data_IF_010341131435
#
_entry.id   IF_010341131435
#
_cell.length_a   1.000
_cell.length_b   1.000
_cell.length_c   1.000
_cell.angle_alpha   90.00
_cell.angle_beta   90.00
_cell.angle_gamma   90.00
#
_symmetry.space_group_name_H-M   'P 1'
#
loop_
_entity.id
_entity.type
_entity.pdbx_description
1 polymer ?
#
# COMPACT_ATOMS: atom_id res chain seq x y z
N UNK A 1 -16.61 31.43 9.96
CA UNK A 1 -16.39 29.90 10.11
C UNK A 1 -15.77 29.36 9.05
N UNK A 2 -14.86 28.08 9.29
CA UNK A 2 -14.29 27.35 8.02
C UNK A 2 -15.32 26.53 7.48
N UNK A 3 -14.55 25.97 6.03
CA UNK A 3 -15.47 24.60 5.50
C UNK A 3 -15.02 23.36 5.56
N UNK A 4 -14.77 22.10 6.09
CA UNK A 4 -14.60 21.21 5.85
C UNK A 4 -13.66 20.50 5.00
N UNK A 5 -14.67 20.75 3.79
CA UNK A 5 -14.40 20.22 2.08
C UNK A 5 -12.83 21.38 1.93
N UNK A 6 -13.06 22.56 1.97
CA UNK A 6 -11.75 23.65 1.19
C UNK A 6 -11.16 23.09 2.64
N UNK A 7 -11.39 23.01 3.52
CA UNK A 7 -10.06 22.63 4.64
C UNK A 7 -9.49 21.39 4.56
N UNK A 8 -10.00 19.95 4.09
CA UNK A 8 -9.66 18.76 3.70
C UNK A 8 -8.58 19.28 2.39
N UNK A 9 -9.16 20.07 1.12
CA UNK A 9 -8.27 20.43 0.21
C UNK A 9 -7.15 20.87 0.59
N UNK A 10 -6.82 21.99 1.32
CA UNK A 10 -5.77 22.56 1.23
C UNK A 10 -4.61 21.51 1.93
N UNK A 11 -5.32 21.27 2.97
CA UNK A 11 -4.48 19.90 3.95
C UNK A 11 -3.67 18.60 2.90
N UNK A 12 -4.46 18.62 1.72
CA UNK A 12 -4.46 17.37 0.89
C UNK A 12 -3.32 17.75 -0.41
N UNK A 13 -3.53 19.45 -0.53
CA UNK A 13 -2.67 19.90 -1.15
C UNK A 13 -1.64 20.44 -0.95
N UNK A 14 -1.42 20.91 0.29
CA UNK A 14 -0.31 21.29 1.06
C UNK A 14 0.67 19.25 1.60
N UNK A 15 0.08 18.48 1.61
CA UNK A 15 0.65 17.36 1.87
C UNK A 15 1.34 16.72 0.43
N UNK A 16 0.82 17.07 -0.60
CA UNK A 16 1.26 16.87 -2.63
C UNK A 16 2.61 18.04 -2.59
N UNK A 17 2.39 19.25 -2.12
CA UNK A 17 3.58 19.74 -2.08
C UNK A 17 4.77 20.10 -1.85
N UNK A 18 4.67 18.84 -0.34
CA UNK A 18 5.90 18.15 0.52
C UNK A 18 6.08 16.91 0.00
N UNK A 19 5.87 16.29 -0.64
CA UNK A 19 6.17 14.61 -1.47
C UNK A 19 5.25 13.68 -0.83
N UNK A 20 4.34 14.10 -0.13
CA UNK A 20 3.38 13.03 0.36
C UNK A 20 2.43 12.41 -0.12
N UNK A 21 2.87 12.19 -1.39
CA UNK A 21 1.70 11.90 -2.18
C UNK A 21 0.36 10.70 -1.77
N UNK A 22 1.05 9.34 -1.30
CA UNK A 22 0.32 8.94 -0.70
C UNK A 22 -1.27 8.95 0.30
N UNK A 23 -0.27 9.76 1.26
CA UNK A 23 -1.12 10.73 2.70
C UNK A 23 -2.12 11.62 1.96
N UNK A 24 -1.58 12.55 1.12
CA UNK A 24 -2.48 13.19 -0.22
C UNK A 24 -3.56 12.40 -0.71
N UNK A 25 -3.40 11.32 -1.20
CA UNK A 25 -4.23 10.81 -1.82
C UNK A 25 -5.32 9.69 -1.24
N UNK A 26 -4.84 9.59 0.14
CA UNK A 26 -6.03 9.19 1.52
C UNK A 26 -6.66 10.21 1.95
N UNK A 27 -6.52 11.66 1.49
CA UNK A 27 -7.17 12.50 2.16
C UNK A 27 -8.25 13.06 0.80
N UNK A 28 -7.87 12.82 -0.27
CA UNK A 28 -8.70 13.18 -1.36
C UNK A 28 -9.99 11.98 -1.37
N UNK A 29 -9.31 11.31 -1.39
CA UNK A 29 -10.08 10.03 -1.42
C UNK A 29 -11.13 9.73 -0.19
N UNK A 30 -11.33 10.60 1.08
CA UNK A 30 -11.98 10.22 2.33
C UNK A 30 -13.11 12.04 1.96
N UNK A 31 -12.16 12.54 1.56
CA UNK A 31 -12.95 14.30 1.43
C UNK A 31 -14.07 14.13 -0.10
N UNK A 32 -13.75 12.91 -0.92
CA UNK A 32 -14.64 13.09 -2.11
C UNK A 32 -15.73 12.01 -1.58
N UNK A 33 -15.57 11.22 -0.38
CA UNK A 33 -16.07 10.42 0.30
C UNK A 33 -17.51 11.08 1.37
N UNK A 34 -16.77 12.11 1.74
CA UNK A 34 -17.78 13.21 2.40
C UNK A 34 -18.52 13.85 1.57
N UNK A 35 -17.65 14.56 0.56
CA UNK A 35 -18.38 15.34 -0.56
C UNK A 35 -19.81 14.43 -1.43
N UNK A 36 -20.15 12.86 -1.42
CA UNK A 36 -20.79 12.32 -1.80
C UNK A 36 -21.92 11.83 -0.79
N UNK A 37 -21.74 11.74 0.47
CA UNK A 37 -22.46 11.80 1.81
C UNK A 37 -23.16 12.91 1.69
N UNK A 38 -22.38 14.19 1.31
CA UNK A 38 -23.31 15.61 2.25
C UNK A 38 -24.08 16.14 0.92
N UNK A 39 -23.54 15.71 0.24
CA UNK A 39 -24.53 15.74 -1.46
C UNK A 39 -24.21 17.34 -1.81
N UNK A 40 -22.82 18.22 -1.67
CA UNK A 40 -22.51 19.29 -1.23
C UNK A 40 -21.49 19.31 -0.99
N UNK A 41 -20.83 20.72 -2.03
CA UNK A 41 -18.80 21.15 -1.58
C UNK A 41 -18.97 21.94 -0.31
N UNK A 42 -20.36 22.11 0.15
CA UNK A 42 -20.02 23.37 1.41
C UNK A 42 -20.77 22.64 2.72
N UNK A 43 -19.52 22.09 3.49
CA UNK A 43 -19.60 21.27 4.61
C UNK A 43 -19.01 22.14 5.77
N UNK A 44 -19.82 23.62 6.67
CA UNK A 44 -19.29 23.92 7.54
C UNK A 44 -18.77 23.18 8.80
N UNK A 45 -17.93 23.77 9.33
CA UNK A 45 -17.29 22.46 11.00
C UNK A 45 -18.36 22.25 11.62
N UNK A 46 -19.21 23.16 12.08
CA UNK A 46 -20.49 23.47 12.76
C UNK A 46 -21.26 22.23 12.67
N UNK A 47 -21.40 21.82 11.70
CA UNK A 47 -22.42 20.73 11.43
C UNK A 47 -21.73 19.04 10.91
N UNK A 48 -20.54 19.45 11.54
CA UNK A 48 -19.67 18.10 11.36
C UNK A 48 -20.00 17.49 13.33
N UNK A 49 -21.11 17.07 13.65
CA UNK A 49 -21.73 16.48 15.07
C UNK A 49 -21.24 15.39 14.56
N UNK A 50 -21.24 14.93 16.14
CA UNK A 50 -20.95 13.25 16.33
C UNK A 50 -22.33 12.13 15.58
N UNK A 51 -23.19 13.06 15.45
CA UNK A 51 -24.26 12.30 14.72
C UNK A 51 -24.11 12.26 12.99
N UNK A 52 -23.57 13.20 12.64
CA UNK A 52 -23.27 13.14 11.27
C UNK A 52 -21.83 12.12 10.82
N UNK A 53 -20.70 12.18 12.00
CA UNK A 53 -20.01 11.38 12.07
C UNK A 53 -20.65 9.48 11.60
N UNK A 54 -21.78 9.71 12.59
CA UNK A 54 -22.70 8.04 12.85
C UNK A 54 -23.10 8.18 11.56
N UNK A 55 -23.99 8.60 11.15
CA UNK A 55 -24.65 8.64 9.33
C UNK A 55 -23.80 8.27 8.57
N UNK A 56 -22.40 9.30 8.39
CA UNK A 56 -21.10 8.91 7.44
C UNK A 56 -21.00 7.85 7.43
N UNK A 57 -20.37 7.14 8.74
CA UNK A 57 -19.93 5.35 9.16
C UNK A 57 -21.29 4.60 8.50
N UNK A 58 -22.51 5.11 8.87
CA UNK A 58 -23.86 3.90 8.12
C UNK A 58 -23.24 4.02 6.65
N UNK A 59 -23.16 5.31 5.92
CA UNK A 59 -23.26 5.27 4.47
C UNK A 59 -22.15 4.75 4.03
N UNK A 60 -21.08 4.51 4.50
CA UNK A 60 -19.96 4.21 4.01
C UNK A 60 -20.00 2.33 4.32
N UNK A 61 -20.77 1.77 5.48
CA UNK A 61 -21.04 0.29 5.25
C UNK A 61 -22.13 0.26 4.32
N UNK A 62 -23.59 1.04 3.93
CA UNK A 62 -23.99 1.07 3.41
C UNK A 62 -23.92 0.53 1.89
N UNK A 63 -22.65 1.08 1.63
CA UNK A 63 -21.83 1.50 0.17
C UNK A 63 -20.57 0.37 0.22
N UNK A 64 -20.69 -1.05 1.03
CA UNK A 64 -19.79 -2.02 0.85
C UNK A 64 -18.47 -1.55 1.53
N UNK A 65 -18.17 -0.27 1.69
CA UNK A 65 -16.80 0.17 2.40
C UNK A 65 -16.53 -1.18 3.62
N UNK A 66 -15.24 -2.12 3.40
CA UNK A 66 -14.80 -2.34 4.50
C UNK A 66 -14.72 -1.51 6.08
N UNK A 67 -14.49 -2.19 7.03
CA UNK A 67 -14.04 -1.51 8.49
C UNK A 67 -13.12 -0.48 8.38
N UNK A 68 -11.96 -1.34 7.77
CA UNK A 68 -10.46 -0.66 7.88
C UNK A 68 -10.13 0.84 6.56
N UNK A 69 -11.82 0.47 5.84
CA UNK A 69 -11.85 1.67 4.71
C UNK A 69 -12.30 2.82 5.76
N UNK A 70 -13.85 2.36 6.41
CA UNK A 70 -14.19 3.41 7.26
C UNK A 70 -13.24 3.92 8.26
N UNK A 71 -12.69 2.86 8.95
CA UNK A 71 -11.62 3.41 10.10
C UNK A 71 -10.60 4.72 9.56
N UNK A 72 -10.24 4.44 8.42
CA UNK A 72 -9.36 5.16 7.47
C UNK A 72 -9.68 6.65 7.24
N UNK A 73 -11.14 6.71 6.51
CA UNK A 73 -11.56 8.13 6.52
C UNK A 73 -12.22 8.76 7.82
N UNK A 74 -12.05 7.90 8.87
CA UNK A 74 -12.53 8.87 10.21
C UNK A 74 -11.61 9.40 10.69
N UNK A 75 -10.29 9.05 10.94
CA UNK A 75 -9.21 8.97 11.42
C UNK A 75 -8.44 10.08 10.84
N UNK A 76 -8.62 9.96 9.30
CA UNK A 76 -8.59 11.02 8.25
C UNK A 76 -9.00 12.55 9.00
N UNK A 77 -11.05 12.29 8.63
CA UNK A 77 -11.50 13.03 9.19
C UNK A 77 -10.95 13.96 10.58
N UNK A 78 -10.97 13.04 11.84
CA UNK A 78 -10.56 13.50 12.66
C UNK A 78 -9.03 14.40 13.04
N UNK A 79 -8.07 13.27 11.80
CA UNK A 79 -7.17 14.48 11.93
C UNK A 79 -7.50 15.94 11.57
N UNK A 80 -8.14 15.92 10.38
CA UNK A 80 -8.28 17.50 9.85
C UNK A 80 -8.82 18.61 10.45
N UNK A 81 -9.99 17.63 11.61
CA UNK A 81 -10.77 18.43 12.68
C UNK A 81 -9.98 18.80 13.56
N UNK A 82 -8.99 17.96 14.08
CA UNK A 82 -8.46 18.53 15.28
C UNK A 82 -6.98 19.52 14.77
N UNK A 83 -6.72 19.39 13.50
CA UNK A 83 -6.03 20.73 12.95
C UNK A 83 -7.00 21.51 12.63
N UNK A 84 -7.83 21.77 12.30
CA UNK A 84 -8.47 22.59 12.24
C UNK A 84 -9.47 23.42 13.83
N UNK A 85 -9.32 22.56 14.97
CA UNK A 85 -9.19 23.35 15.88
C UNK A 85 -8.09 23.55 16.60
N UNK A 86 -7.10 23.35 16.20
CA UNK A 86 -5.78 23.62 16.57
C UNK A 86 -5.27 25.32 15.95
N UNK A 87 -5.87 25.79 14.44
CA UNK A 87 -6.05 27.24 13.94
C UNK A 87 -7.14 27.79 14.31
N UNK A 88 -7.73 27.62 15.38
CA UNK A 88 -9.33 28.15 15.81
C UNK A 88 -10.23 28.58 14.70
N UNK A 89 -10.22 27.25 13.47
CA UNK A 89 -11.00 27.58 12.42
C UNK A 89 -12.51 26.42 12.98
N UNK A 90 -12.12 25.77 13.54
CA UNK A 90 -13.42 24.61 14.23
C UNK A 90 -13.74 24.35 15.78
N UNK A 91 -14.99 24.59 16.19
CA UNK A 91 -14.81 24.51 17.69
C UNK A 91 -13.99 23.11 18.10
N UNK A 92 -13.69 23.22 19.26
CA UNK A 92 -13.55 22.12 20.32
C UNK A 92 -14.58 21.90 20.53
N UNK A 93 -14.70 20.21 20.26
CA UNK A 93 -15.95 19.40 20.76
C UNK A 93 -15.50 18.12 21.65
N UNK A 94 -15.48 18.04 22.74
CA UNK A 94 -15.18 16.61 23.87
C UNK A 94 -15.53 15.03 23.28
N UNK A 95 -14.58 14.39 22.91
CA UNK A 95 -15.43 13.24 22.44
C UNK A 95 -15.90 13.15 21.56
N UNK A 96 -15.96 13.74 20.07
CA UNK A 96 -16.00 14.15 19.24
C UNK A 96 -16.01 12.97 17.64
N UNK A 97 -15.08 12.41 17.93
CA UNK A 97 -14.92 10.99 17.40
C UNK A 97 -15.19 9.52 17.92
N UNK A 98 -15.63 9.54 19.44
CA UNK A 98 -16.04 8.20 19.97
C UNK A 98 -16.86 6.97 19.74
N UNK A 99 -18.09 7.57 19.03
CA UNK A 99 -18.78 6.79 18.71
C UNK A 99 -18.67 6.52 17.34
N UNK A 100 -17.41 6.74 16.37
CA UNK A 100 -17.19 6.21 15.31
C UNK A 100 -16.31 4.94 15.41
N UNK A 101 -16.08 3.59 14.65
CA UNK A 101 -15.11 3.21 14.13
C UNK A 101 -13.74 3.92 13.71
N UNK A 102 -12.40 3.86 14.48
CA UNK A 102 -11.05 4.21 14.10
C UNK A 102 -10.16 3.29 14.59
N UNK A 103 -10.67 2.22 14.59
CA UNK A 103 -9.63 0.83 15.15
C UNK A 103 -9.51 0.09 13.50
N UNK A 104 -8.72 -1.06 14.42
CA UNK A 104 -8.12 -1.84 12.69
C UNK A 104 -8.50 -3.12 12.95
N UNK A 105 -9.23 -3.99 11.72
CA UNK A 105 -9.57 -5.34 12.31
C UNK A 105 -8.70 -5.92 11.29
N UNK A 106 -8.16 -6.90 11.83
CA UNK A 106 -7.70 -8.32 11.00
C UNK A 106 -8.75 -9.13 10.02
N UNK A 107 -9.35 -9.01 9.06
CA UNK A 107 -10.53 -9.70 8.62
C UNK A 107 -10.12 -10.69 8.08
N UNK A 108 -8.86 -10.74 7.35
CA UNK A 108 -8.94 -12.30 7.18
C UNK A 108 -7.30 -12.35 7.41
N UNK A 109 -6.85 -13.73 7.42
CA UNK A 109 -5.64 -14.11 7.93
C UNK A 109 -4.98 -14.06 6.23
N UNK A 110 -3.95 -13.60 6.28
CA UNK A 110 -3.31 -13.22 4.79
C UNK A 110 -1.92 -13.65 4.23
N UNK A 111 -1.57 -15.01 5.58
CA UNK A 111 -0.85 -15.76 5.72
C UNK A 111 -0.56 -17.06 4.20
N UNK A 112 0.49 -17.35 3.52
CA UNK A 112 0.30 -17.76 2.61
C UNK A 112 0.14 -19.13 3.13
N UNK A 113 -0.14 -20.68 2.81
CA UNK A 113 0.39 -21.80 3.30
C UNK A 113 1.33 -22.27 2.46
N UNK A 114 2.29 -23.56 3.02
CA UNK A 114 2.97 -23.97 2.72
C UNK A 114 3.43 -24.60 1.51
N UNK A 115 1.97 -25.16 1.37
CA UNK A 115 1.88 -26.13 -0.52
C UNK A 115 1.66 -24.91 -1.46
N UNK A 116 0.47 -23.68 -1.02
CA UNK A 116 0.46 -22.59 -1.95
C UNK A 116 2.08 -21.93 -2.17
N UNK A 117 2.89 -21.88 -1.60
CA UNK A 117 4.03 -21.36 -1.83
C UNK A 117 5.51 -22.40 -2.54
N UNK A 118 5.36 -23.25 -2.29
CA UNK A 118 6.00 -24.78 -2.79
C UNK A 118 5.60 -24.54 -4.38
N UNK A 119 3.82 -24.42 -4.54
CA UNK A 119 3.40 -24.31 -6.05
C UNK A 119 4.01 -22.85 -6.45
N UNK A 120 4.31 -21.88 -5.93
CA UNK A 120 4.43 -20.53 -6.67
C UNK A 120 6.33 -20.95 -6.89
N UNK A 121 6.71 -21.38 -5.61
CA UNK A 121 8.61 -21.54 -6.33
C UNK A 121 8.53 -22.98 -7.58
N UNK A 122 8.15 -23.82 -7.83
CA UNK A 122 7.96 -24.65 -9.06
C UNK A 122 7.43 -23.87 -10.31
N UNK A 123 8.75 -24.30 -11.09
CA UNK A 123 8.37 -24.06 -12.67
C UNK A 123 6.81 -23.83 -12.88
N UNK A 124 6.35 -22.84 -13.62
CA UNK A 124 5.35 -22.99 -14.16
C UNK A 124 5.14 -23.64 -15.13
N UNK A 125 4.08 -24.14 -15.93
CA UNK A 125 4.13 -25.76 -16.68
C UNK A 125 4.79 -24.89 -18.45
N UNK A 126 5.23 -25.38 -18.79
CA UNK A 126 5.87 -24.52 -20.11
C UNK A 126 4.59 -24.22 -21.50
N UNK A 127 3.61 -24.62 -21.51
CA UNK A 127 2.39 -24.98 -22.32
C UNK A 127 1.40 -23.49 -21.20
N UNK A 128 2.33 -22.84 -20.25
CA UNK A 128 1.02 -21.63 -20.11
C UNK A 128 2.55 -20.50 -19.84
N UNK A 129 3.45 -20.92 -20.22
CA UNK A 129 4.87 -19.90 -20.35
C UNK A 129 5.00 -19.37 -21.98
N UNK A 130 4.22 -19.89 -22.81
CA UNK A 130 3.99 -19.15 -24.35
C UNK A 130 2.88 -17.84 -24.06
N UNK A 131 3.77 -16.62 -23.53
CA UNK A 131 3.32 -15.79 -24.03
C UNK A 131 3.01 -14.99 -22.94
N UNK A 132 3.00 -15.14 -21.52
CA UNK A 132 2.84 -14.17 -20.40
C UNK A 132 3.90 -13.68 -19.45
N UNK A 133 4.70 -12.61 -20.50
CA UNK A 133 5.87 -12.24 -19.92
C UNK A 133 5.88 -11.49 -17.83
N UNK A 134 4.44 -10.84 -18.35
CA UNK A 134 3.94 -9.48 -17.08
C UNK A 134 3.62 -11.31 -15.98
N UNK A 135 3.07 -12.22 -16.53
CA UNK A 135 2.71 -12.83 -15.53
C UNK A 135 3.81 -13.75 -14.53
N UNK A 136 5.28 -14.28 -15.40
CA UNK A 136 6.83 -14.69 -15.00
C UNK A 136 7.16 -13.75 -14.30
N UNK A 137 6.95 -12.34 -14.46
CA UNK A 137 7.65 -11.09 -13.87
C UNK A 137 7.17 -10.86 -12.86
N UNK A 138 5.48 -10.87 -12.59
CA UNK A 138 4.57 -10.60 -11.34
C UNK A 138 5.35 -12.32 -10.31
N UNK A 139 5.75 -13.24 -10.97
CA UNK A 139 5.92 -14.37 -9.85
C UNK A 139 7.18 -14.05 -9.38
N UNK A 140 7.72 -13.94 -10.20
CA UNK A 140 9.74 -13.60 -9.93
C UNK A 140 9.52 -12.38 -9.12
N UNK A 141 8.79 -11.89 -8.89
CA UNK A 141 8.93 -10.59 -7.89
C UNK A 141 7.95 -11.02 -6.79
N UNK A 142 6.58 -11.83 -6.50
CA UNK A 142 6.23 -12.36 -5.63
C UNK A 142 7.49 -12.70 -4.66
N UNK A 143 8.08 -13.65 -5.53
CA UNK A 143 9.13 -14.99 -4.78
C UNK A 143 10.36 -14.09 -3.97
N UNK A 144 10.58 -13.07 -5.13
CA UNK A 144 11.94 -12.23 -4.55
C UNK A 144 11.12 -11.34 -3.34
N UNK A 145 10.26 -10.83 -3.40
CA UNK A 145 9.63 -9.87 -2.01
C UNK A 145 9.80 -10.80 -1.06
N UNK A 146 9.27 -12.43 -1.05
CA UNK A 146 9.51 -13.45 0.15
C UNK A 146 10.94 -13.52 0.83
N UNK A 147 11.90 -13.87 -0.26
CA UNK A 147 13.03 -14.13 -0.09
C UNK A 147 13.88 -12.72 0.76
N UNK A 148 13.53 -11.55 -0.10
CA UNK A 148 13.73 -10.13 0.84
C UNK A 148 13.29 -9.77 2.41
N UNK A 149 12.76 -11.25 2.74
CA UNK A 149 12.44 -11.11 4.35
C UNK A 149 10.80 -10.31 4.21
N UNK A 150 10.29 -10.65 3.40
CA UNK A 150 8.63 -9.57 3.76
C UNK A 150 8.86 -7.85 2.77
N UNK A 151 9.72 -8.37 2.32
CA UNK A 151 10.11 -6.47 1.47
C UNK A 151 8.99 -6.43 1.03
N UNK A 152 8.26 -5.17 1.27
CA UNK A 152 6.98 -4.61 0.57
C UNK A 152 6.92 -4.21 -0.93
N UNK A 153 5.97 -4.48 -1.67
CA UNK A 153 6.19 -3.75 -3.36
C UNK A 153 6.89 -2.23 -3.79
N UNK A 154 6.49 -1.84 -2.75
CA UNK A 154 6.70 -0.18 -2.90
C UNK A 154 8.38 -0.33 -2.72
N UNK A 155 8.77 -0.91 -1.49
CA UNK A 155 10.51 -0.92 -1.57
C UNK A 155 11.01 -1.49 -2.07
N UNK A 156 10.56 -2.68 -3.07
CA UNK A 156 10.97 -3.09 -4.08
C UNK A 156 11.09 -2.34 -5.17
N UNK A 157 10.10 -1.66 -5.69
CA UNK A 157 10.09 -0.70 -6.79
C UNK A 157 11.18 0.49 -7.01
N UNK A 158 11.29 0.92 -5.76
CA UNK A 158 12.24 1.52 -5.86
C UNK A 158 13.60 1.13 -5.42
N UNK A 159 14.00 -0.05 -5.01
CA UNK A 159 15.60 -0.39 -5.35
C UNK A 159 15.91 -0.06 -6.33
N UNK A 160 17.53 0.44 -5.87
CA UNK A 160 18.49 1.07 -6.77
C UNK A 160 19.76 -0.12 -7.08
N UNK A 161 19.97 0.08 -8.76
CA UNK A 161 21.22 -0.72 -8.66
C UNK A 161 22.27 -0.62 -7.54
N UNK A 162 22.75 0.75 -6.87
CA UNK A 162 23.69 0.64 -6.19
C UNK A 162 23.38 -0.16 -4.34
N UNK A 163 22.20 -0.36 -4.49
CA UNK A 163 21.83 -1.23 -3.25
C UNK A 163 22.36 -2.34 -2.84
N UNK A 164 22.98 -3.13 -4.06
CA UNK A 164 23.15 -4.16 -3.81
C UNK A 164 24.93 -4.01 -4.06
N UNK A 165 25.39 -4.94 -3.12
CA UNK A 165 27.54 -4.76 -3.06
C UNK A 165 27.27 -6.24 -3.18
N UNK A 166 27.95 -6.63 -3.30
CA UNK A 166 28.67 -7.83 -4.09
C UNK A 166 27.08 -8.88 -3.54
N UNK A 167 26.78 -10.14 -2.50
CA UNK A 167 25.50 -10.60 -1.89
C UNK A 167 24.76 -10.08 -0.71
N UNK A 168 25.03 -8.38 -0.73
CA UNK A 168 24.76 -7.93 0.22
C UNK A 168 23.30 -6.54 -0.43
N UNK A 169 22.18 -6.72 0.40
CA UNK A 169 21.14 -5.86 -0.21
C UNK A 169 21.03 -4.82 0.80
N UNK A 170 21.61 -3.53 0.69
CA UNK A 170 21.42 -2.49 2.28
C UNK A 170 20.18 -1.57 1.02
N UNK A 171 18.94 -1.39 1.98
CA UNK A 171 18.25 -0.52 1.73
C UNK A 171 17.79 0.42 2.99
N UNK A 172 17.06 1.41 2.34
CA UNK A 172 15.96 2.28 3.35
C UNK A 172 14.60 2.26 3.12
N UNK A 173 13.83 1.35 4.11
CA UNK A 173 12.68 0.93 4.27
C UNK A 173 11.52 2.23 3.62
N UNK A 174 10.77 2.71 3.07
CA UNK A 174 10.10 4.16 2.69
C UNK A 174 8.90 4.16 3.59
N UNK A 175 8.68 3.60 4.16
CA UNK A 175 7.53 3.56 5.41
C UNK A 175 8.00 4.28 6.44
N UNK A 176 9.02 3.98 7.49
CA UNK A 176 9.64 4.45 8.52
C UNK A 176 11.52 4.95 8.46
N UNK A 177 11.98 5.08 7.14
CA UNK A 177 13.32 5.75 6.95
C UNK A 177 13.99 4.56 7.41
N UNK A 178 13.96 3.29 8.15
CA UNK A 178 14.68 2.80 8.14
C UNK A 178 15.72 2.30 7.61
N UNK A 179 17.74 2.01 7.71
CA UNK A 179 17.96 1.26 7.19
C UNK A 179 17.84 -0.42 7.38
N UNK A 180 17.55 -1.06 6.19
CA UNK A 180 17.96 -2.44 6.64
C UNK A 180 18.81 -3.24 5.53
N UNK A 181 19.29 -4.78 5.80
CA UNK A 181 20.33 -5.59 4.91
C UNK A 181 19.95 -6.44 5.06
N UNK A 182 20.03 -6.94 3.99
CA UNK A 182 19.78 -8.38 3.50
C UNK A 182 20.59 -9.22 2.69
N UNK A 183 20.64 -10.18 3.54
CA UNK A 183 22.35 -11.27 2.54
C UNK A 183 21.46 -11.73 2.01
N UNK A 184 21.77 -12.03 0.76
CA UNK A 184 21.17 -12.51 -0.72
C UNK A 184 21.58 -13.80 -0.99
N UNK A 185 20.36 -14.81 -0.77
CA UNK A 185 20.41 -15.98 -1.43
C UNK A 185 20.56 -16.11 -2.76
N UNK A 186 21.16 -17.26 -3.03
CA UNK A 186 21.26 -17.75 -4.67
C UNK A 186 20.32 -17.70 -5.38
N UNK A 187 19.23 -17.94 -5.18
CA UNK A 187 17.78 -18.14 -5.75
C UNK A 187 17.44 -16.12 -5.75
N UNK A 188 17.46 -15.55 -4.91
CA UNK A 188 16.93 -14.44 -4.60
C UNK A 188 17.96 -13.51 -6.35
N UNK A 189 19.64 -13.87 -5.97
CA UNK A 189 20.64 -13.53 -6.82
C UNK A 189 19.97 -14.02 -8.40
N UNK A 190 19.87 -14.68 -8.65
CA UNK A 190 19.23 -15.54 -9.71
C UNK A 190 17.89 -14.62 -10.65
N UNK A 191 17.07 -14.77 -9.52
CA UNK A 191 15.97 -13.63 -9.61
C UNK A 191 16.14 -12.36 -9.66
N UNK A 192 17.44 -11.97 -9.34
CA UNK A 192 17.63 -10.40 -9.36
C UNK A 192 17.44 -9.90 -11.05
N UNK A 193 18.91 -11.13 -11.35
CA UNK A 193 19.67 -11.02 -12.75
C UNK A 193 18.69 -10.79 -13.80
N UNK A 194 17.29 -12.14 -13.70
CA UNK A 194 16.48 -12.22 -14.65
C UNK A 194 15.88 -11.47 -15.13
N UNK A 195 15.50 -9.94 -13.97
CA UNK A 195 14.19 -9.28 -14.02
C UNK A 195 14.98 -7.54 -13.48
N UNK A 196 16.47 -7.61 -13.78
CA UNK A 196 17.17 -6.20 -13.07
C UNK A 196 16.67 -5.35 -15.00
N UNK A 197 16.61 -4.11 -14.13
CA UNK A 197 16.79 -3.10 -15.77
C UNK A 197 17.82 -2.75 -16.26
N UNK A 198 18.23 -3.92 -17.71
CA UNK A 198 19.17 -3.11 -18.74
C UNK A 198 19.77 -1.56 -18.83
N UNK A 199 18.59 -0.96 -18.80
CA UNK A 199 18.84 0.69 -19.07
C UNK A 199 19.88 1.02 -18.58
N UNK A 200 21.52 1.25 -19.06
CA UNK A 200 22.56 2.06 -17.87
C UNK A 200 22.23 3.01 -17.70
N UNK A 201 21.16 3.93 -18.16
CA UNK A 201 21.05 5.28 -17.48
C UNK A 201 19.97 5.40 -16.29
N UNK A 202 19.13 3.84 -16.45
CA UNK A 202 18.29 4.63 -15.11
C UNK A 202 19.04 3.68 -13.25
N UNK A 203 18.91 4.80 -12.75
CA UNK A 203 19.03 4.09 -11.08
C UNK A 203 18.31 2.62 -10.60
N UNK A 204 17.20 2.75 -11.29
CA UNK A 204 16.21 1.67 -10.40
C UNK A 204 17.09 -0.08 -10.94
N UNK A 205 16.72 -0.31 -9.67
CA UNK A 205 17.63 -2.29 -10.17
C UNK A 205 15.96 -3.00 -10.76
N UNK A 206 14.79 -2.42 -11.19
CA UNK A 206 14.00 -3.06 -11.69
C UNK A 206 13.23 -1.54 -12.54
N UNK A 207 12.67 -2.07 -13.83
CA UNK A 207 12.10 -1.29 -14.49
C UNK A 207 10.44 -0.91 -14.01
N UNK A 208 10.07 -0.77 -12.80
CA UNK A 208 9.25 -0.58 -12.11
C UNK A 208 8.79 0.79 -12.52
N UNK A 209 9.46 1.95 -12.37
CA UNK A 209 9.99 3.16 -12.53
C UNK A 209 10.63 3.94 -12.97
N UNK A 210 10.24 5.03 -13.93
CA UNK A 210 11.68 5.47 -14.67
C UNK A 210 11.70 7.18 -14.23
N UNK A 211 10.84 7.44 -13.28
CA UNK A 211 10.89 9.09 -13.72
C UNK A 211 11.52 9.08 -11.73
N UNK A 212 12.06 10.52 -11.53
CA UNK A 212 12.65 10.84 -10.73
C UNK A 212 12.15 10.57 -9.10
N UNK A 213 12.65 10.19 -8.16
CA UNK A 213 12.24 9.56 -6.91
C UNK A 213 11.66 10.97 -6.15
N UNK A 214 10.90 10.73 -5.37
CA UNK A 214 10.13 11.99 -5.08
C UNK A 214 9.38 13.14 -5.73
N UNK A 215 9.06 12.47 -6.96
CA UNK A 215 8.13 13.39 -7.92
C UNK A 215 6.24 12.49 -8.39
N UNK A 216 5.70 13.53 -8.60
CA UNK A 216 4.11 12.95 -8.33
C UNK A 216 4.08 11.93 -9.76
N UNK A 217 5.09 11.93 -10.47
CA UNK A 217 5.28 10.78 -11.59
C UNK A 217 5.58 9.72 -11.47
N UNK A 218 6.55 9.51 -10.66
CA UNK A 218 7.28 8.12 -9.75
C UNK A 218 6.24 7.85 -9.35
N UNK A 219 5.63 8.66 -8.09
CA UNK A 219 4.57 7.71 -7.58
C UNK A 219 3.21 7.43 -8.67
N UNK A 220 2.80 8.47 -9.43
CA UNK A 220 1.94 7.56 -10.53
C UNK A 220 1.69 6.30 -11.45
N UNK A 221 3.65 5.93 -11.39
CA UNK A 221 4.35 4.97 -11.91
C UNK A 221 4.06 3.92 -11.20
N UNK A 222 4.46 3.68 -9.56
CA UNK A 222 4.37 3.19 -8.40
C UNK A 222 2.84 2.42 -8.66
N UNK A 223 1.96 3.14 -8.69
CA UNK A 223 0.36 3.40 -8.58
C UNK A 223 0.15 2.34 -9.71
N UNK A 224 0.80 2.69 -10.51
CA UNK A 224 0.35 2.03 -11.66
C UNK A 224 1.21 0.34 -11.83
N UNK A 225 2.07 0.14 -11.39
CA UNK A 225 2.85 -1.02 -11.49
C UNK A 225 2.36 -2.04 -10.46
N UNK A 226 1.76 -1.24 -9.19
CA UNK A 226 1.06 -2.44 -8.01
C UNK A 226 -0.42 -2.61 -8.36
N UNK A 227 -0.57 -1.91 -9.00
CA UNK A 227 -2.29 -2.38 -10.07
C UNK A 227 -2.14 -3.62 -10.89
N UNK A 228 -1.03 -3.61 -11.81
CA UNK A 228 -0.82 -3.97 -12.74
C UNK A 228 -0.27 -5.78 -11.87
N UNK A 229 0.79 -5.53 -10.92
CA UNK A 229 0.99 -6.85 -10.10
C UNK A 229 0.07 -7.33 -9.37
N UNK A 230 -0.80 -6.69 -8.38
CA UNK A 230 -1.89 -7.30 -7.97
C UNK A 230 -2.89 -7.88 -8.79
N UNK A 231 -2.99 -7.47 -10.49
CA UNK A 231 -3.80 -8.01 -11.50
C UNK A 231 -2.95 -9.52 -11.91
N UNK A 232 -1.84 -9.44 -12.11
CA UNK A 232 -1.07 -10.52 -12.70
C UNK A 232 -1.18 -11.54 -10.90
N UNK A 233 -1.00 -11.04 -10.08
CA UNK A 233 -0.83 -12.18 -8.66
C UNK A 233 -2.69 -12.86 -8.26
N UNK A 234 -4.00 -12.13 -9.11
CA UNK A 234 -5.09 -12.88 -9.01
C UNK A 234 -5.08 -13.52 -10.31
N UNK A 235 -4.79 -13.73 -11.20
CA UNK A 235 -4.28 -14.74 -12.66
C UNK A 235 -3.45 -15.59 -12.44
N UNK A 236 -2.28 -15.47 -11.34
CA UNK A 236 -1.42 -16.39 -11.30
C UNK A 236 -2.01 -17.55 -10.09
N UNK A 237 -3.03 -16.96 -9.26
CA UNK A 237 -3.45 -17.33 -8.17
C UNK A 237 -4.54 -19.08 -9.28
N UNK A 238 -5.35 -18.29 -10.07
CA UNK A 238 -6.07 -19.28 -11.19
C UNK A 238 -5.15 -19.83 -11.91
N UNK A 239 -4.11 -19.79 -12.45
CA UNK A 239 -3.25 -20.63 -13.22
C UNK A 239 -2.79 -21.77 -12.34
N UNK A 240 -2.43 -21.54 -10.96
CA UNK A 240 -1.60 -22.23 -10.19
C UNK A 240 -2.42 -23.09 -9.30
N UNK A 241 -3.92 -22.92 -9.48
CA UNK A 241 -4.89 -23.33 -8.36
C UNK A 241 -4.33 -22.83 -7.27
N UNK A 242 -3.94 -22.21 -6.60
CA UNK A 242 -4.22 -21.49 -5.29
C UNK A 242 -5.28 -21.48 -4.52
N UNK A 243 -5.01 -21.63 -3.11
CA UNK A 243 -6.39 -21.53 -2.54
C UNK A 243 -6.33 -20.10 -0.97
N UNK A 244 -4.64 -19.33 -1.20
CA UNK A 244 -4.57 -18.32 -0.60
C UNK A 244 -4.97 -17.30 -1.66
N UNK A 245 -5.58 -16.14 -1.52
CA UNK A 245 -5.52 -15.21 -2.25
C UNK A 245 -4.48 -14.39 -2.38
N UNK A 246 -3.90 -13.88 -3.32
CA UNK A 246 -1.98 -13.66 -3.56
C UNK A 246 -2.64 -12.00 -3.93
N UNK A 247 -1.80 -10.99 -2.95
CA UNK A 247 -1.49 -9.74 -3.06
C UNK A 247 0.06 -9.28 -3.18
N UNK A 248 0.63 -8.44 -3.17
CA UNK A 248 1.41 -7.84 -2.52
C UNK A 248 1.57 -7.42 -1.07
N UNK A 249 0.33 -7.88 -0.24
CA UNK A 249 0.74 -7.69 1.01
C UNK A 249 1.26 -9.39 1.64
N UNK A 250 0.69 -10.45 0.49
CA UNK A 250 0.94 -11.83 1.17
C UNK A 250 1.95 -12.30 1.45
N UNK A 251 2.83 -11.37 0.52
CA UNK A 251 4.31 -11.74 0.24
C UNK A 251 5.10 -11.50 1.52
N UNK A 252 4.34 -10.31 1.97
CA UNK A 252 5.35 -9.85 3.53
C UNK A 252 4.43 -10.56 4.56
N UNK A 253 3.35 -10.83 4.87
CA UNK A 253 2.67 -11.66 6.28
C UNK A 253 2.96 -13.06 6.15
N UNK A 254 3.69 -13.62 5.34
CA UNK A 254 4.10 -15.40 5.45
C UNK A 254 5.37 -14.83 5.99
N UNK A 255 6.22 -14.32 6.13
CA UNK A 255 7.73 -14.18 6.68
C UNK A 255 7.82 -13.52 8.25
N UNK A 256 6.51 -12.84 8.73
CA UNK A 256 6.67 -12.63 10.15
C UNK A 256 6.02 -13.63 10.89
N UNK A 257 5.25 -14.45 9.98
CA UNK A 257 4.59 -16.13 10.59
C UNK A 257 5.97 -17.24 11.13
N UNK A 258 6.93 -17.04 10.23
CA UNK A 258 8.02 -18.34 10.01
C UNK A 258 9.04 -16.96 11.23
N UNK A 259 8.72 -16.36 11.17
CA UNK A 259 9.76 -15.42 12.33
C UNK A 259 9.60 -16.08 13.84
N UNK A 260 8.25 -16.17 14.36
CA UNK A 260 7.53 -16.07 15.14
C UNK A 260 8.41 -17.64 15.42
N UNK A 261 7.94 -18.52 14.51
CA UNK A 261 7.79 -20.14 14.35
C UNK A 261 9.67 -20.76 14.61
N UNK A 262 10.25 -19.81 14.35
CA UNK A 262 11.87 -20.25 14.49
C UNK A 262 12.50 -19.39 15.44
N UNK A 263 11.55 -18.36 16.32
CA UNK A 263 11.62 -18.15 17.89
C UNK A 263 11.16 -19.03 18.65
N UNK A 264 10.18 -20.48 18.59
CA UNK A 264 10.03 -20.82 19.56
C UNK A 264 10.08 -21.96 19.06
N UNK A 265 10.96 -22.88 18.56
CA UNK A 265 12.10 -23.67 18.48
C UNK A 265 13.74 -23.20 19.22
#
# INVERSE_FOLDING_TARGET
MGNLISFMKKVADGLRESGNYGTAHIYRSSMSAVVAFNESGNLPFRKVTPEFLKSFEAYLRGRNCSWNTVSTYMRTLRAVYNRAVDRRIAPYVPHHFRYVYTGTRADKKRALEKEDMERLMKDIPKQLHSGNRELQRARGFFILMFLLRGMPFVDLAYLKKHDIDGNVLTYRRRKTGRMLTVTLLPEAVKLIKQHMNTDPASPYLFSLISSKEGTEEAYKEYQLALRNFNYQLMILKQVLGLTTDLSSYTAVSYTHLRAHETLAN
#
